data_IF_833351195165
#
_entry.id   IF_833351195165
#
_cell.length_a   1.000
_cell.length_b   1.000
_cell.length_c   1.000
_cell.angle_alpha   90.00
_cell.angle_beta   90.00
_cell.angle_gamma   90.00
#
_symmetry.space_group_name_H-M   'P 1'
#
loop_
_entity.id
_entity.type
_entity.pdbx_description
1 polymer ?
#
# COMPACT_ATOMS: atom_id res chain seq x y z
N UNK A 1 2.28 -11.32 -31.75
CA UNK A 1 3.42 -11.17 -30.82
C UNK A 1 3.87 -9.70 -30.64
N UNK A 2 4.25 -9.45 -32.21
CA UNK A 2 5.08 -9.14 -32.46
C UNK A 2 4.55 -7.35 -32.62
N UNK A 3 3.49 -7.25 -32.89
CA UNK A 3 2.67 -6.14 -33.08
C UNK A 3 2.16 -5.48 -31.71
N UNK A 4 1.88 -6.72 -30.88
CA UNK A 4 1.21 -6.40 -29.77
C UNK A 4 2.01 -6.02 -28.15
N UNK A 5 3.80 -6.13 -28.71
CA UNK A 5 4.98 -6.09 -27.90
C UNK A 5 4.92 -7.32 -26.61
N UNK A 6 4.51 -8.13 -26.83
CA UNK A 6 4.46 -9.29 -25.69
C UNK A 6 5.26 -10.75 -26.53
N UNK A 7 5.70 -11.07 -25.67
CA UNK A 7 5.99 -12.62 -25.93
C UNK A 7 4.92 -13.28 -26.16
N UNK A 8 5.32 -14.61 -26.79
CA UNK A 8 4.40 -15.71 -27.09
C UNK A 8 3.85 -16.11 -26.35
N UNK A 9 4.63 -16.77 -25.50
CA UNK A 9 4.00 -17.59 -23.98
C UNK A 9 3.02 -16.51 -23.23
N UNK A 10 3.06 -15.04 -22.77
CA UNK A 10 2.15 -14.18 -22.54
C UNK A 10 0.68 -14.14 -23.55
N UNK A 11 0.81 -14.04 -25.06
CA UNK A 11 -0.02 -14.08 -25.86
C UNK A 11 -1.14 -15.20 -25.62
N UNK A 12 0.01 -16.38 -25.58
CA UNK A 12 -1.01 -17.66 -25.32
C UNK A 12 -1.58 -17.19 -23.96
N UNK A 13 -1.18 -17.44 -22.99
CA UNK A 13 -1.44 -17.07 -21.61
C UNK A 13 -3.07 -15.80 -21.57
N UNK A 14 -2.43 -14.89 -22.37
CA UNK A 14 -3.85 -13.63 -22.86
C UNK A 14 -5.06 -14.77 -23.01
N UNK A 15 -4.69 -15.36 -24.43
CA UNK A 15 -5.89 -16.25 -25.40
C UNK A 15 -6.69 -17.14 -24.20
N UNK A 16 -5.60 -17.76 -23.66
CA UNK A 16 -6.68 -19.18 -22.73
C UNK A 16 -7.09 -18.14 -21.68
N UNK A 17 -6.54 -17.37 -20.93
CA UNK A 17 -7.58 -16.47 -20.19
C UNK A 17 -8.59 -16.01 -20.39
N UNK A 18 -9.07 -15.48 -21.54
CA UNK A 18 -9.68 -14.81 -22.34
C UNK A 18 -10.80 -15.78 -22.35
N UNK A 19 -10.85 -17.33 -23.06
CA UNK A 19 -11.04 -18.54 -23.14
C UNK A 19 -12.15 -19.02 -21.88
N UNK A 20 -11.34 -18.76 -20.94
CA UNK A 20 -11.65 -19.65 -19.37
C UNK A 20 -11.97 -18.44 -18.35
N UNK A 21 -12.78 -17.05 -19.03
CA UNK A 21 -12.84 -15.86 -18.08
C UNK A 21 -11.95 -15.62 -16.70
N UNK A 22 -10.78 -16.22 -16.64
CA UNK A 22 -9.97 -16.31 -16.34
C UNK A 22 -8.82 -15.11 -16.47
N UNK A 23 -8.73 -13.86 -15.05
CA UNK A 23 -7.81 -12.72 -15.51
C UNK A 23 -6.38 -13.53 -15.38
N UNK A 24 -5.26 -12.57 -16.02
CA UNK A 24 -4.01 -12.99 -16.17
C UNK A 24 -3.66 -11.81 -14.94
N UNK A 25 -2.38 -12.67 -14.22
CA UNK A 25 -2.00 -12.04 -13.15
C UNK A 25 -1.20 -10.15 -13.56
N UNK A 26 -0.77 -10.30 -14.68
CA UNK A 26 -0.70 -8.81 -15.27
C UNK A 26 -2.16 -8.02 -15.41
N UNK A 27 -3.57 -8.71 -15.76
CA UNK A 27 -4.80 -7.74 -15.79
C UNK A 27 -5.07 -7.40 -14.32
N UNK A 28 -5.11 -8.09 -13.31
CA UNK A 28 -5.40 -8.38 -11.80
C UNK A 28 -5.01 -7.09 -11.16
N UNK A 29 -3.42 -6.96 -11.64
CA UNK A 29 -2.51 -6.21 -11.16
C UNK A 29 -2.83 -4.80 -11.61
N UNK A 30 -2.81 -4.70 -12.90
CA UNK A 30 -3.46 -3.27 -13.81
C UNK A 30 -5.31 -3.24 -13.37
N UNK A 31 -6.10 -3.59 -13.05
CA UNK A 31 -7.05 -3.79 -12.34
C UNK A 31 -7.06 -2.68 -10.88
N UNK A 32 -5.57 -3.44 -9.93
CA UNK A 32 -5.67 -3.21 -8.66
C UNK A 32 -5.42 -1.75 -8.59
N UNK A 33 -4.32 -1.34 -9.89
CA UNK A 33 -4.14 0.13 -9.92
C UNK A 33 -4.72 1.10 -10.27
N UNK A 34 -5.45 0.52 -11.43
CA UNK A 34 -6.57 1.32 -11.62
C UNK A 34 -7.90 1.61 -10.71
N UNK A 35 -7.79 0.41 -9.70
CA UNK A 35 -8.37 0.76 -8.45
C UNK A 35 -7.95 2.15 -7.25
N UNK A 36 -6.77 1.58 -7.15
CA UNK A 36 -6.11 2.66 -6.25
C UNK A 36 -6.41 4.21 -6.80
N UNK A 37 -6.16 4.16 -8.59
CA UNK A 37 -5.89 5.79 -8.90
C UNK A 37 -7.96 6.32 -8.66
N UNK A 38 -8.58 5.48 -9.07
CA UNK A 38 -9.94 5.93 -9.41
C UNK A 38 -10.16 6.38 -8.11
N UNK A 39 -9.69 5.46 -6.80
CA UNK A 39 -10.32 6.06 -5.44
C UNK A 39 -9.15 7.11 -4.93
N UNK A 40 -8.44 7.11 -5.26
CA UNK A 40 -7.54 8.65 -5.04
C UNK A 40 -8.12 10.08 -5.70
N UNK A 41 -8.75 9.41 -6.93
CA UNK A 41 -8.73 10.97 -8.03
C UNK A 41 -9.60 11.82 -7.28
N UNK A 42 -10.45 11.57 -6.09
CA UNK A 42 -11.20 12.87 -5.63
C UNK A 42 -10.66 13.02 -4.08
N UNK A 43 -9.11 12.59 -3.80
CA UNK A 43 -8.66 12.83 -3.20
C UNK A 43 -7.94 14.49 -2.72
N UNK A 44 -8.07 15.49 -2.34
CA UNK A 44 -7.13 16.37 -2.19
C UNK A 44 -5.26 16.79 -1.89
N UNK A 45 -5.39 15.68 -0.80
CA UNK A 45 -4.06 15.21 -0.47
C UNK A 45 -3.27 14.54 -0.74
N UNK A 46 -3.77 13.26 -1.29
CA UNK A 46 -2.76 12.01 -2.04
C UNK A 46 -3.16 12.77 -3.81
N UNK A 47 -1.85 12.81 -4.06
CA UNK A 47 -2.20 12.76 -5.84
C UNK A 47 -1.46 11.92 -6.23
N UNK A 48 -2.22 10.77 -7.14
CA UNK A 48 -1.42 10.03 -8.05
C UNK A 48 -0.77 10.51 -9.21
N UNK A 49 0.47 9.86 -9.22
CA UNK A 49 1.35 10.24 -10.25
C UNK A 49 1.47 9.11 -11.63
N UNK A 50 0.78 8.98 -12.83
CA UNK A 50 0.66 8.27 -13.21
C UNK A 50 1.72 8.17 -14.24
N UNK A 51 2.89 7.07 -14.23
CA UNK A 51 3.62 6.17 -15.22
C UNK A 51 3.25 5.41 -16.30
N UNK A 52 2.78 5.34 -17.25
CA UNK A 52 2.70 4.12 -18.29
C UNK A 52 3.53 3.02 -18.58
N UNK A 53 2.81 1.68 -18.05
CA UNK A 53 3.51 0.37 -17.85
C UNK A 53 4.52 0.30 -16.92
N UNK A 54 4.40 0.68 -15.80
CA UNK A 54 5.24 0.20 -14.31
C UNK A 54 4.55 -0.36 -14.07
N UNK A 55 4.77 -1.70 -12.90
CA UNK A 55 4.12 -2.40 -12.02
C UNK A 55 3.97 -1.82 -10.82
N UNK A 56 4.13 -0.63 -10.59
CA UNK A 56 4.15 0.23 -9.55
C UNK A 56 2.94 1.94 -9.38
N UNK A 57 2.45 1.91 -8.62
CA UNK A 57 1.63 2.99 -8.74
C UNK A 57 2.57 4.37 -7.59
N UNK A 58 2.57 5.45 -7.98
CA UNK A 58 2.70 6.49 -7.27
C UNK A 58 1.99 7.63 -6.81
N UNK A 59 1.99 7.68 -5.19
CA UNK A 59 1.50 8.74 -4.44
C UNK A 59 2.55 9.47 -4.12
N UNK A 60 1.86 11.23 -4.51
CA UNK A 60 2.65 11.97 -3.77
C UNK A 60 1.69 12.94 -2.62
N UNK A 61 2.10 12.90 -1.29
CA UNK A 61 1.78 14.02 -0.35
C UNK A 61 2.44 14.86 -0.27
N UNK A 62 2.06 15.99 -0.09
CA UNK A 62 2.45 17.34 0.83
C UNK A 62 2.34 17.41 2.46
N UNK A 63 3.72 17.49 3.05
CA UNK A 63 3.38 18.31 4.71
C UNK A 63 3.60 19.43 4.61
N UNK A 64 2.69 20.00 5.90
CA UNK A 64 2.82 21.05 6.42
C UNK A 64 3.69 21.47 7.06
N UNK A 65 4.87 21.66 6.92
CA UNK A 65 6.06 21.72 7.44
C UNK A 65 7.39 22.95 6.78
N UNK A 66 7.86 22.95 7.58
CA UNK A 66 8.84 23.74 6.79
C UNK A 66 9.19 24.03 5.61
N UNK A 67 9.12 24.97 4.29
CA UNK A 67 9.60 24.66 3.14
C UNK A 67 8.53 23.10 2.29
N UNK A 68 7.15 23.06 3.29
CA UNK A 68 6.45 22.00 2.33
C UNK A 68 6.99 20.43 1.85
N UNK A 69 7.99 20.06 2.24
CA UNK A 69 8.68 18.84 2.05
C UNK A 69 7.27 17.96 1.47
N UNK A 70 7.66 17.34 0.05
CA UNK A 70 6.76 16.31 0.09
C UNK A 70 7.47 14.38 -0.07
N UNK A 71 6.05 13.53 0.47
CA UNK A 71 6.24 12.76 0.49
C UNK A 71 6.19 11.62 -0.68
N UNK A 72 6.82 10.78 -1.22
CA UNK A 72 6.01 9.95 -2.13
C UNK A 72 6.03 8.11 -1.83
N UNK A 73 4.91 7.99 -1.95
CA UNK A 73 4.71 6.54 -1.73
C UNK A 73 4.42 6.02 -2.78
N UNK A 74 5.15 4.30 -2.90
CA UNK A 74 5.09 3.95 -3.96
C UNK A 74 4.82 2.66 -3.96
N UNK A 75 3.76 1.81 -4.51
CA UNK A 75 3.08 0.98 -4.33
C UNK A 75 3.71 0.16 -5.02
N UNK A 76 4.33 -0.85 -4.64
CA UNK A 76 4.78 -2.48 -5.87
C UNK A 76 4.71 -3.66 -5.35
N UNK A 77 3.56 -3.98 -6.58
CA UNK A 77 3.00 -5.77 -6.16
C UNK A 77 3.76 -6.27 -7.27
N UNK A 78 3.91 -7.56 -6.74
CA UNK A 78 4.23 -8.67 -7.26
C UNK A 78 3.16 -9.34 -8.32
N UNK A 79 4.02 -10.38 -8.86
CA UNK A 79 3.13 -11.22 -9.97
C UNK A 79 2.67 -12.11 -9.79
N UNK A 80 1.17 -12.78 -9.48
CA UNK A 80 0.33 -13.44 -8.62
C UNK A 80 0.82 -13.52 -7.63
N UNK A 81 -0.50 -13.29 -6.88
CA UNK A 81 -0.73 -13.24 -5.57
C UNK A 81 -0.66 -14.76 -5.04
N UNK A 82 0.05 -15.30 -3.61
CA UNK A 82 -0.12 -16.40 -3.24
C UNK A 82 -0.38 -16.28 -1.58
N UNK A 83 -1.42 -17.36 -1.54
CA UNK A 83 -2.38 -16.79 0.09
C UNK A 83 -1.13 -17.28 0.87
N UNK A 84 -0.87 -16.36 2.03
CA UNK A 84 0.36 -16.45 3.29
C UNK A 84 1.24 -15.71 2.74
N UNK A 85 1.94 -15.10 1.44
CA UNK A 85 3.07 -14.47 1.03
C UNK A 85 2.48 -12.58 0.94
N UNK A 86 3.92 -12.03 0.77
CA UNK A 86 3.35 -10.69 0.58
C UNK A 86 2.92 -10.71 -1.08
N UNK A 87 2.21 -10.00 -0.49
CA UNK A 87 1.67 -9.26 -2.22
C UNK A 87 2.52 -7.99 -3.23
N UNK A 88 3.45 -7.30 -2.29
CA UNK A 88 4.40 -6.47 -2.58
C UNK A 88 5.17 -5.27 -1.72
N UNK A 89 5.29 -4.19 -1.79
CA UNK A 89 5.99 -3.64 -1.05
C UNK A 89 5.40 -1.56 -0.95
N UNK A 90 4.93 -1.37 0.02
CA UNK A 90 5.07 -0.01 0.13
C UNK A 90 6.26 0.74 0.39
N UNK A 91 6.90 1.98 -0.11
CA UNK A 91 8.07 2.26 -0.02
C UNK A 91 7.04 3.96 0.25
N UNK A 92 7.76 4.57 1.21
CA UNK A 92 7.30 5.74 1.72
C UNK A 92 8.74 6.99 1.45
N UNK A 93 9.18 7.75 0.51
CA UNK A 93 10.39 8.24 0.26
C UNK A 93 10.13 9.62 0.37
N UNK A 94 11.32 10.80 1.18
CA UNK A 94 11.21 11.76 1.93
C UNK A 94 11.94 12.48 1.17
N UNK A 95 11.48 13.66 0.23
CA UNK A 95 12.40 14.39 -0.22
C UNK A 95 12.61 15.67 0.24
N UNK A 96 13.78 15.70 1.83
CA UNK A 96 13.95 16.94 2.62
C UNK A 96 15.57 16.51 2.64
N UNK A 97 16.34 17.89 2.84
CA UNK A 97 17.05 18.18 3.71
C UNK A 97 17.57 18.72 4.64
N UNK A 98 16.58 18.80 5.73
CA UNK A 98 16.35 18.91 7.13
C UNK A 98 16.91 17.67 7.84
N UNK A 99 17.80 17.49 8.48
CA UNK A 99 18.00 16.90 9.55
C UNK A 99 17.07 16.60 10.44
N UNK A 100 16.68 17.92 11.31
CA UNK A 100 15.38 17.77 12.35
C UNK A 100 14.13 16.84 11.71
N UNK A 101 13.73 16.73 10.67
CA UNK A 101 12.83 16.28 10.43
C UNK A 101 12.81 15.10 9.60
N UNK A 102 14.57 14.54 8.86
CA UNK A 102 14.70 13.46 8.80
C UNK A 102 14.59 12.51 10.04
N UNK A 103 15.23 12.87 11.38
CA UNK A 103 15.20 12.24 12.98
C UNK A 103 13.59 11.96 13.13
N UNK A 104 12.39 13.16 12.51
CA UNK A 104 11.24 12.74 13.03
C UNK A 104 10.79 11.78 12.50
N UNK A 105 11.04 11.53 11.12
CA UNK A 105 10.79 10.44 10.06
C UNK A 105 11.08 8.99 10.29
N UNK A 106 12.18 9.00 10.86
CA UNK A 106 13.08 7.66 11.35
C UNK A 106 12.35 7.39 12.73
N UNK A 107 12.03 8.09 13.39
CA UNK A 107 11.52 7.94 14.81
C UNK A 107 9.58 7.99 14.55
N UNK A 108 8.89 8.23 13.89
CA UNK A 108 7.86 8.11 13.14
C UNK A 108 7.48 6.47 12.69
N UNK A 109 8.63 5.85 11.82
CA UNK A 109 8.73 4.94 10.91
C UNK A 109 8.96 3.77 11.98
N UNK A 110 9.73 3.76 12.93
CA UNK A 110 9.83 3.07 14.36
C UNK A 110 9.03 2.32 15.09
N UNK A 111 8.31 4.01 15.05
CA UNK A 111 6.57 4.16 16.12
C UNK A 111 5.39 3.00 15.59
N UNK A 112 5.75 3.54 14.43
CA UNK A 112 4.69 2.79 13.02
C UNK A 112 5.20 0.76 13.15
N UNK A 113 6.29 0.82 12.79
CA UNK A 113 6.56 -0.80 13.22
C UNK A 113 6.52 -1.26 13.99
N UNK A 114 6.54 -0.57 15.54
CA UNK A 114 5.97 -1.08 16.89
C UNK A 114 4.80 -1.23 17.23
N UNK A 115 4.38 -0.32 16.82
CA UNK A 115 2.25 -0.38 16.94
C UNK A 115 2.17 -2.05 16.08
N UNK A 116 2.32 -1.86 14.57
CA UNK A 116 2.05 -2.69 13.84
C UNK A 116 2.24 -4.50 14.19
N UNK A 117 3.66 -4.30 15.24
CA UNK A 117 4.22 -5.63 15.28
C UNK A 117 3.02 -6.21 16.71
N UNK A 118 2.28 -5.29 17.00
CA UNK A 118 1.59 -4.80 18.40
C UNK A 118 0.29 -5.36 18.19
N UNK A 119 -0.05 -4.88 16.66
CA UNK A 119 -1.71 -5.13 16.82
C UNK A 119 -1.77 -5.65 15.51
N UNK A 120 -1.37 -6.38 14.37
CA UNK A 120 -1.47 -7.00 13.59
C UNK A 120 -1.19 -8.45 13.81
N UNK A 121 -2.08 -9.67 13.25
CA UNK A 121 -1.99 -10.83 13.43
C UNK A 121 -1.07 -11.85 12.68
N UNK A 122 -0.07 -10.65 11.85
CA UNK A 122 0.80 -11.27 11.20
C UNK A 122 2.33 -10.64 10.98
N UNK A 123 3.15 -11.47 10.46
CA UNK A 123 4.38 -10.61 10.49
C UNK A 123 4.91 -9.90 9.65
N UNK A 124 5.06 -8.56 9.32
CA UNK A 124 5.64 -7.47 8.25
C UNK A 124 7.04 -7.38 8.40
N UNK A 125 7.21 -6.96 7.30
CA UNK A 125 8.55 -6.65 7.17
C UNK A 125 9.12 -5.26 6.42
N UNK A 126 10.09 -4.27 7.81
CA UNK A 126 10.42 -3.15 7.48
C UNK A 126 12.19 -2.96 7.18
N UNK A 127 11.89 -2.21 6.40
CA UNK A 127 13.58 -1.35 6.08
C UNK A 127 13.15 0.21 6.29
N UNK A 128 14.22 0.39 6.94
CA UNK A 128 14.67 1.88 7.60
C UNK A 128 15.68 2.84 7.12
N UNK A 129 15.59 3.21 6.27
CA UNK A 129 17.13 4.25 5.74
C UNK A 129 16.57 5.23 5.81
N UNK A 130 17.78 6.52 5.36
CA UNK A 130 17.58 7.64 5.84
C UNK A 130 16.77 8.38 4.44
N UNK A 131 15.93 8.84 4.88
CA UNK A 131 14.70 9.70 4.18
C UNK A 131 13.95 8.57 3.47
N UNK A 132 14.03 7.23 4.19
CA UNK A 132 12.98 5.99 3.14
C UNK A 132 12.88 5.06 4.17
N UNK A 133 11.40 4.51 4.10
CA UNK A 133 10.67 4.07 4.72
C UNK A 133 9.94 2.51 3.57
N UNK A 134 10.32 1.50 4.21
CA UNK A 134 9.99 0.34 3.24
C UNK A 134 8.72 -0.64 4.59
N UNK A 135 8.15 -1.10 3.91
CA UNK A 135 7.07 -2.46 4.11
C UNK A 135 6.70 -3.50 3.60
N UNK A 136 6.36 -4.50 3.53
CA UNK A 136 5.86 -5.81 2.99
C UNK A 136 4.78 -5.39 2.86
N UNK A 137 3.53 -5.32 2.22
CA UNK A 137 2.10 -5.61 1.98
C UNK A 137 1.62 -7.05 2.21
N UNK A 138 1.57 -8.06 3.22
CA UNK A 138 0.50 -9.22 3.21
C UNK A 138 -0.54 -9.54 2.58
N UNK A 139 -0.35 -10.56 2.21
CA UNK A 139 -1.65 -11.24 1.29
C UNK A 139 -2.76 -10.69 2.29
N UNK A 140 -3.58 -10.23 1.88
CA UNK A 140 -5.13 -9.26 2.09
C UNK A 140 -5.81 -10.42 2.66
N UNK A 141 -6.35 -10.37 4.16
CA UNK A 141 -6.70 -11.13 4.93
C UNK A 141 -8.10 -10.58 5.28
N UNK A 142 -9.75 -11.02 5.00
CA UNK A 142 -10.78 -10.68 5.51
C UNK A 142 -10.90 -10.67 7.25
N UNK A 143 -10.93 -9.67 7.84
CA UNK A 143 -10.96 -10.09 9.51
C UNK A 143 -12.44 -11.04 9.70
N UNK A 144 -12.30 -11.94 10.13
CA UNK A 144 -13.39 -13.20 10.95
C UNK A 144 -13.78 -12.22 12.10
N UNK A 145 -15.13 -11.36 11.71
CA UNK A 145 -15.98 -11.45 12.77
C UNK A 145 -17.35 -12.70 13.30
N UNK A 146 -16.25 -13.31 14.10
CA UNK A 146 -17.14 -14.62 14.64
C UNK A 146 -17.28 -15.70 14.24
N UNK A 147 -17.13 -15.90 12.91
CA UNK A 147 -16.56 -17.40 11.91
C UNK A 147 -15.66 -17.72 11.88
N UNK A 148 -15.97 -19.54 12.37
CA UNK A 148 -14.51 -20.11 12.03
C UNK A 148 -13.88 -20.76 10.59
N UNK A 149 -14.73 -19.92 9.81
CA UNK A 149 -14.07 -19.87 8.47
C UNK A 149 -13.16 -19.76 7.71
N UNK A 150 -11.96 -20.19 7.71
CA UNK A 150 -10.72 -20.37 7.39
C UNK A 150 -10.59 -21.03 6.05
N UNK A 151 -11.90 -20.23 5.55
CA UNK A 151 -11.88 -20.38 3.76
C UNK A 151 -11.60 -19.35 3.15
N UNK A 152 -10.04 -19.43 3.07
CA UNK A 152 -9.28 -17.65 2.18
C UNK A 152 -10.46 -17.58 0.88
N UNK A 153 -11.18 -16.34 1.20
CA UNK A 153 -12.23 -15.78 0.12
C UNK A 153 -11.00 -14.80 -0.55
N UNK A 154 -10.65 -15.84 -1.85
CA UNK A 154 -10.04 -15.08 -2.50
C UNK A 154 -10.52 -13.48 -2.76
N UNK A 155 -9.94 -12.47 -2.32
CA UNK A 155 -10.35 -11.02 -2.44
C UNK A 155 -10.02 -10.94 -4.34
N UNK A 156 -10.90 -9.78 -4.61
CA UNK A 156 -10.87 -9.06 -5.73
C UNK A 156 -9.95 -8.09 -5.69
N UNK A 157 -10.00 -7.36 -7.31
CA UNK A 157 -9.04 -6.64 -7.31
C UNK A 157 -9.34 -5.00 -6.63
N UNK A 158 -10.76 -4.90 -6.20
CA UNK A 158 -11.59 -3.70 -6.27
C UNK A 158 -11.04 -3.59 -4.48
N UNK A 159 -10.97 -5.19 -3.58
CA UNK A 159 -11.08 -4.78 -2.21
C UNK A 159 -9.47 -4.74 -2.06
N UNK A 160 -8.75 -5.39 -2.41
CA UNK A 160 -7.04 -5.31 -2.66
C UNK A 160 -7.14 -4.00 -3.31
N UNK A 161 -7.42 -3.09 -3.41
CA UNK A 161 -7.22 -1.47 -3.78
C UNK A 161 -7.50 -0.69 -2.99
N UNK A 162 -8.51 -1.01 -2.18
CA UNK A 162 -9.30 -0.04 -1.35
C UNK A 162 -8.78 -0.41 0.13
N UNK A 163 -8.20 -1.54 0.04
CA UNK A 163 -7.42 -1.77 1.10
C UNK A 163 -6.13 -1.20 1.50
N UNK A 164 -5.21 -1.13 0.09
CA UNK A 164 -4.42 -0.73 -0.37
C UNK A 164 -4.63 1.30 -0.11
N UNK A 165 -5.27 1.91 -0.61
CA UNK A 165 -5.56 3.07 -0.54
C UNK A 165 -6.26 3.57 0.81
N UNK A 166 -6.75 2.57 1.62
CA UNK A 166 -6.85 3.22 3.02
C UNK A 166 -5.46 2.78 3.90
N UNK A 167 -5.20 2.16 3.83
CA UNK A 167 -3.42 1.88 4.47
C UNK A 167 -2.60 3.10 3.62
N UNK A 168 -2.57 3.89 2.58
CA UNK A 168 -2.01 4.71 2.28
C UNK A 168 -2.26 5.99 3.12
N UNK A 169 -3.64 6.01 3.38
CA UNK A 169 -4.24 7.06 3.43
C UNK A 169 -4.16 7.15 5.54
N UNK A 170 -3.93 6.11 5.83
CA UNK A 170 -3.84 6.16 7.31
C UNK A 170 -2.04 6.82 7.57
N UNK A 171 -1.64 5.95 7.02
CA UNK A 171 -0.02 6.32 7.30
C UNK A 171 0.26 7.72 6.89
N UNK A 172 -0.11 8.05 5.86
CA UNK A 172 -0.27 9.28 5.47
C UNK A 172 -0.83 10.54 6.93
N UNK A 173 -1.72 10.67 7.41
CA UNK A 173 -2.44 11.10 7.95
C UNK A 173 -1.86 11.06 9.33
N UNK A 174 -1.21 9.65 9.84
CA UNK A 174 -0.71 9.61 10.90
C UNK A 174 0.89 10.18 10.57
N UNK A 175 1.32 10.88 9.85
CA UNK A 175 2.55 10.81 9.35
C UNK A 175 2.36 12.38 9.88
N UNK A 176 1.24 13.36 8.99
CA UNK A 176 0.71 14.62 9.29
C UNK A 176 0.62 14.83 10.67
N UNK A 177 0.21 14.14 11.44
CA UNK A 177 -0.06 14.23 12.70
C UNK A 177 1.29 14.04 13.43
N UNK A 178 1.99 13.23 13.49
CA UNK A 178 3.34 12.92 14.00
C UNK A 178 4.19 14.31 13.26
N UNK A 179 4.13 15.03 12.19
CA UNK A 179 4.75 16.41 12.05
C UNK A 179 4.05 17.60 12.68
N UNK A 180 2.59 17.36 12.80
CA UNK A 180 2.05 18.77 13.78
C UNK A 180 2.53 18.69 15.41
N UNK A 181 3.09 17.29 15.48
CA UNK A 181 4.13 17.45 17.57
C UNK A 181 3.03 16.22 17.80
N UNK A 182 1.91 15.18 16.85
CA UNK A 182 1.05 14.12 17.71
C UNK A 182 2.34 12.60 18.27
N UNK A 183 1.85 12.76 19.64
CA UNK A 183 2.79 11.96 20.53
C UNK A 183 2.34 10.51 20.22
N UNK A 184 3.19 9.26 20.37
CA UNK A 184 3.37 7.71 20.64
C UNK A 184 1.60 6.94 20.29
N UNK A 185 1.41 7.35 21.52
CA UNK A 185 0.11 7.51 21.90
C UNK A 185 -1.33 7.49 21.11
N UNK A 186 -1.40 9.12 20.96
CA UNK A 186 -2.11 9.93 19.87
C UNK A 186 -1.91 8.81 18.51
N UNK A 187 -0.96 8.29 18.20
CA UNK A 187 -0.66 7.34 17.23
C UNK A 187 -0.98 5.69 17.19
N UNK A 188 -0.63 5.59 18.06
CA UNK A 188 -1.49 4.00 18.46
C UNK A 188 -2.78 4.44 18.63
N UNK A 189 -3.45 5.26 18.99
CA UNK A 189 -5.10 5.53 19.06
C UNK A 189 -5.83 5.84 17.93
N UNK A 190 -4.66 6.52 16.49
CA UNK A 190 -5.21 6.73 15.17
C UNK A 190 -5.24 5.84 14.77
N UNK A 191 -4.66 4.80 15.08
CA UNK A 191 -4.14 3.22 14.18
C UNK A 191 -5.33 1.63 14.64
N UNK A 192 -5.30 2.38 16.02
CA UNK A 192 -6.35 1.27 16.60
C UNK A 192 -7.67 1.23 16.21
N UNK A 193 -8.37 2.75 16.28
CA UNK A 193 -9.45 3.36 15.60
C UNK A 193 -9.44 2.93 14.20
N UNK A 194 -8.63 3.24 13.32
CA UNK A 194 -8.81 3.07 11.55
C UNK A 194 -9.00 1.06 11.50
N UNK A 195 -8.19 0.30 12.13
CA UNK A 195 -8.20 -0.94 12.36
C UNK A 195 -9.02 -1.33 12.50
N UNK A 196 -10.59 -0.99 13.51
CA UNK A 196 -11.42 -1.64 13.82
C UNK A 196 -11.90 -1.24 13.09
N UNK A 197 -12.27 -0.18 12.24
CA UNK A 197 -12.93 0.18 10.87
C UNK A 197 -12.73 -1.07 9.58
N UNK A 198 -11.36 -1.46 9.81
CA UNK A 198 -10.84 -1.96 8.65
C UNK A 198 -11.63 -3.68 8.43
N UNK A 199 -12.47 -4.23 7.38
CA UNK A 199 -12.40 -5.53 7.08
C UNK A 199 -11.74 -5.93 6.60
N UNK A 200 -10.67 -5.30 6.07
CA UNK A 200 -9.57 -6.38 5.38
C UNK A 200 -8.25 -5.54 6.36
N UNK A 201 -6.98 -6.78 6.17
CA UNK A 201 -6.09 -6.17 6.89
C UNK A 201 -4.41 -6.53 5.81
N UNK A 202 -3.92 -5.80 5.86
CA UNK A 202 -2.95 -5.87 4.79
C UNK A 202 -1.20 -5.93 5.81
#
# INVERSE_FOLDING_TARGET
>A
AHRMGTSRSNLVNMILAEKVEVKTPEQQMNDIFSGIEELLRTSRELVPLFAPNTQRVTVRSSLEYKYHPTVRYEVELVRGFVPGESIGTLTANFRTTSQGLLELLTRFSRCLARIESRTLPFDVSYSIENGKFSRSLAYPAKRSRGSNDTGGTLLDAGEISRAITDYVSLIDGMLKACVGGADADTLYDMYVSDLEKRDILL
#
